data_IF_998510425332
#
_entry.id   IF_998510425332
#
_cell.length_a   1.000
_cell.length_b   1.000
_cell.length_c   1.000
_cell.angle_alpha   90.00
_cell.angle_beta   90.00
_cell.angle_gamma   90.00
#
_symmetry.space_group_name_H-M   'P 1'
#
loop_
_entity.id
_entity.type
_entity.pdbx_description
1 polymer ?
#
# COMPACT_ATOMS: atom_id res chain seq x y z
N UNK A 1 -10.67 11.14 -14.27
CA UNK A 1 -11.75 10.77 -13.51
C UNK A 1 -10.76 11.95 -12.86
N UNK A 2 -11.69 12.84 -12.32
CA UNK A 2 -10.98 14.01 -11.22
C UNK A 2 -10.62 12.85 -10.63
N UNK A 3 -10.23 14.09 -8.89
CA UNK A 3 -9.67 13.36 -7.81
C UNK A 3 -10.97 13.54 -6.85
N UNK A 4 -11.95 14.21 -7.43
CA UNK A 4 -13.56 14.25 -6.01
C UNK A 4 -14.50 12.57 -6.87
N UNK A 5 -13.94 12.05 -7.85
CA UNK A 5 -14.67 11.13 -8.16
C UNK A 5 -13.89 9.77 -8.40
N UNK A 6 -12.78 10.14 -7.88
CA UNK A 6 -11.62 8.71 -7.86
C UNK A 6 -11.97 9.00 -6.28
N UNK A 7 -12.07 9.74 -5.37
CA UNK A 7 -12.33 8.92 -3.94
C UNK A 7 -13.69 9.32 -3.57
N UNK A 8 -15.03 9.46 -4.33
CA UNK A 8 -16.04 9.26 -4.28
C UNK A 8 -16.17 7.34 -4.70
N UNK A 9 -15.17 6.50 -5.60
CA UNK A 9 -15.23 5.75 -5.99
C UNK A 9 -14.97 5.00 -5.17
N UNK A 10 -13.42 5.05 -4.45
CA UNK A 10 -12.75 4.78 -3.38
C UNK A 10 -14.21 4.41 -2.04
N UNK A 11 -14.69 5.74 -1.77
CA UNK A 11 -15.22 5.60 -0.60
C UNK A 11 -16.20 4.29 -1.12
N UNK A 12 -17.02 4.69 -1.69
CA UNK A 12 -17.88 3.43 -2.62
C UNK A 12 -17.98 1.95 -2.36
N UNK A 13 -16.61 1.87 -2.99
CA UNK A 13 -16.03 0.55 -2.66
C UNK A 13 -15.64 -0.23 -1.20
N UNK A 14 -15.39 1.03 -0.67
CA UNK A 14 -15.23 0.35 0.48
C UNK A 14 -16.60 0.05 1.73
N UNK A 15 -17.22 1.20 1.09
CA UNK A 15 -18.49 0.79 2.21
C UNK A 15 -19.34 -0.08 1.56
N UNK A 16 -18.74 -0.78 0.81
CA UNK A 16 -20.01 -2.20 0.53
C UNK A 16 -18.95 -2.99 0.60
N UNK A 17 -18.07 -2.96 1.54
CA UNK A 17 -17.26 -4.37 1.54
C UNK A 17 -15.98 -4.74 0.54
N UNK A 18 -16.06 -4.18 -1.00
CA UNK A 18 -15.62 -5.00 -1.67
C UNK A 18 -14.16 -5.09 -2.20
N UNK A 19 -13.39 -5.16 -1.06
CA UNK A 19 -11.89 -5.21 -0.58
C UNK A 19 -10.84 -5.23 -2.05
N UNK A 20 -11.51 -6.63 -2.67
CA UNK A 20 -10.22 -6.71 -4.55
C UNK A 20 -11.12 -5.32 -5.29
N UNK A 21 -12.13 -4.51 -5.35
CA UNK A 21 -11.93 -3.21 -5.92
C UNK A 21 -11.29 -2.10 -5.15
N UNK A 22 -11.08 -2.23 -3.66
CA UNK A 22 -10.57 -1.40 -3.04
C UNK A 22 -9.30 -1.16 -3.48
N UNK A 23 -8.55 -2.64 -3.42
CA UNK A 23 -7.07 -2.82 -3.58
C UNK A 23 -6.88 -2.48 -4.99
N UNK A 24 -8.08 -2.86 -5.92
CA UNK A 24 -7.69 -2.41 -7.60
C UNK A 24 -7.38 -0.70 -7.63
N UNK A 25 -8.02 0.01 -6.74
CA UNK A 25 -8.04 1.37 -7.10
C UNK A 25 -6.95 2.43 -5.98
N UNK A 26 -6.13 0.82 -5.22
CA UNK A 26 -4.81 1.02 -4.72
C UNK A 26 -3.53 0.88 -5.68
N UNK A 27 -3.76 0.15 -6.17
CA UNK A 27 -3.00 -0.59 -6.96
C UNK A 27 -1.85 0.47 -7.98
N UNK A 28 -0.60 0.20 -7.79
CA UNK A 28 0.24 0.57 -8.99
C UNK A 28 0.65 0.37 -10.35
N UNK A 29 -0.54 -0.73 -10.19
CA UNK A 29 -0.35 -1.63 -11.68
C UNK A 29 -2.32 -1.59 -12.33
N UNK A 30 -2.96 -0.59 -11.84
CA UNK A 30 -4.79 -0.44 -12.73
C UNK A 30 -3.88 0.75 -12.99
N UNK A 31 -5.08 0.92 -14.46
CA UNK A 31 -5.02 1.52 -15.03
C UNK A 31 -4.97 3.20 -14.22
N UNK A 32 -5.73 3.31 -13.32
CA UNK A 32 -5.87 5.09 -12.44
C UNK A 32 -4.67 5.80 -12.76
N UNK A 33 -3.51 4.83 -12.56
CA UNK A 33 -2.56 5.48 -12.19
C UNK A 33 -1.89 6.31 -13.43
N UNK A 34 -2.47 6.20 -14.62
CA UNK A 34 -2.20 7.01 -15.54
C UNK A 34 -2.86 8.09 -15.88
N UNK A 35 -3.61 8.54 -15.11
CA UNK A 35 -4.97 9.60 -15.21
C UNK A 35 -4.01 11.14 -14.01
N UNK A 36 -3.49 12.09 -14.79
CA UNK A 36 -2.81 12.93 -14.76
C UNK A 36 -3.42 13.71 -13.50
N UNK A 37 -5.05 14.02 -13.61
CA UNK A 37 -6.16 14.45 -12.79
C UNK A 37 -5.51 14.33 -11.37
N UNK A 38 -4.78 12.60 -10.92
CA UNK A 38 -4.56 12.31 -9.75
C UNK A 38 -3.15 13.01 -9.01
N UNK A 39 -2.52 13.14 -9.79
CA UNK A 39 -1.26 13.33 -9.64
C UNK A 39 -0.42 15.32 -9.25
N UNK A 40 -1.12 15.56 -9.54
CA UNK A 40 -0.96 16.83 -8.99
C UNK A 40 -1.38 17.53 -7.51
N UNK A 41 -1.53 16.47 -6.74
CA UNK A 41 -1.74 16.59 -5.73
C UNK A 41 -0.68 16.37 -4.43
N UNK A 42 0.37 17.32 -4.19
CA UNK A 42 1.48 17.14 -3.57
C UNK A 42 1.21 16.99 -1.96
N UNK A 43 -0.38 17.60 -1.34
CA UNK A 43 -0.91 17.60 -0.15
C UNK A 43 -1.96 16.76 -0.49
N UNK A 44 -2.49 15.81 -0.35
CA UNK A 44 -3.74 15.61 -0.99
C UNK A 44 -4.67 15.11 0.31
N UNK A 45 -3.79 15.39 0.88
CA UNK A 45 -4.78 15.04 2.69
C UNK A 45 -5.90 15.55 2.86
N UNK A 46 -5.95 17.05 3.01
CA UNK A 46 -7.57 17.91 3.08
C UNK A 46 -8.22 17.80 2.11
N UNK A 47 -8.10 16.85 1.18
CA UNK A 47 -9.15 16.16 0.07
C UNK A 47 -9.28 14.67 0.74
N UNK A 48 -8.91 14.02 0.95
CA UNK A 48 -8.65 12.88 1.24
C UNK A 48 -9.43 12.89 2.51
N UNK A 49 -9.22 13.42 4.07
CA UNK A 49 -10.24 13.59 5.28
C UNK A 49 -11.30 14.39 4.96
N UNK A 50 -11.52 14.76 3.94
CA UNK A 50 -13.07 15.65 3.57
C UNK A 50 -13.94 14.58 3.34
N UNK A 51 -13.46 13.04 2.64
CA UNK A 51 -14.25 12.61 2.27
C UNK A 51 -14.35 10.83 2.19
N UNK A 52 -13.34 10.78 2.87
CA UNK A 52 -12.72 8.92 3.72
C UNK A 52 -12.61 9.06 5.33
N UNK A 53 -12.85 8.61 5.54
CA UNK A 53 -12.70 8.30 7.13
C UNK A 53 -11.72 7.13 7.44
N UNK A 54 -11.06 7.05 8.76
CA UNK A 54 -10.37 6.35 9.14
C UNK A 54 -10.89 5.19 9.25
N UNK A 55 -9.92 4.20 8.56
CA UNK A 55 -8.20 3.90 8.35
C UNK A 55 -7.99 4.13 7.19
N UNK A 56 -9.33 4.21 6.30
CA UNK A 56 -8.50 4.00 4.84
C UNK A 56 -8.05 5.40 4.14
N UNK A 57 -8.80 6.38 5.02
CA UNK A 57 -8.05 7.90 4.24
C UNK A 57 -6.59 8.05 4.40
N UNK A 58 -5.82 7.80 5.29
CA UNK A 58 -4.38 7.38 5.56
C UNK A 58 -3.41 6.86 4.61
N UNK A 59 -4.14 5.39 4.35
CA UNK A 59 -3.65 4.50 2.88
C UNK A 59 -4.13 4.97 2.33
N UNK A 60 -4.69 5.76 1.64
CA UNK A 60 -5.21 6.60 -0.05
C UNK A 60 -4.57 7.98 -0.06
N UNK A 61 -4.45 8.40 0.95
CA UNK A 61 -3.42 10.21 1.06
C UNK A 61 -2.15 9.70 1.15
N UNK A 62 -1.65 8.47 1.24
CA UNK A 62 0.27 8.07 0.89
C UNK A 62 -0.17 7.16 -0.73
N UNK A 63 -1.13 6.74 -0.79
CA UNK A 63 -1.04 6.72 -2.32
C UNK A 63 -1.10 7.57 -3.60
N UNK A 64 -1.71 8.37 -3.14
CA UNK A 64 -1.90 10.08 -3.89
C UNK A 64 -0.57 9.87 -4.26
N UNK A 65 0.60 10.58 -3.26
CA UNK A 65 1.83 10.90 -2.98
C UNK A 65 2.87 10.12 -3.80
N UNK A 66 2.59 8.72 -3.18
CA UNK A 66 3.47 7.54 -4.44
C UNK A 66 3.23 8.36 -5.71
N UNK A 67 1.54 7.95 -6.34
CA UNK A 67 1.47 9.22 -7.78
C UNK A 67 1.96 10.09 -8.03
N UNK A 68 1.90 11.08 -7.33
CA UNK A 68 2.79 12.50 -7.86
C UNK A 68 4.29 12.26 -7.92
N UNK A 69 4.99 11.58 -6.84
CA UNK A 69 6.71 11.72 -6.90
C UNK A 69 6.61 10.92 -8.34
N UNK A 70 5.77 9.55 -8.38
CA UNK A 70 6.01 8.74 -9.60
C UNK A 70 5.95 9.56 -10.70
N UNK A 71 5.18 10.66 -11.26
CA UNK A 71 5.05 11.28 -12.33
C UNK A 71 5.87 12.66 -12.05
N UNK A 72 6.30 13.12 -11.26
CA UNK A 72 7.53 14.68 -11.05
C UNK A 72 8.25 14.58 -12.11
N UNK A 73 8.43 15.61 -12.45
CA UNK A 73 9.43 15.39 -13.20
C UNK A 73 11.00 16.73 -12.53
N UNK A 74 12.13 16.02 -12.66
CA UNK A 74 12.41 14.74 -12.48
C UNK A 74 11.63 13.29 -11.65
N UNK A 75 11.52 12.36 -11.66
CA UNK A 75 10.96 11.46 -11.32
C UNK A 75 11.61 11.11 -10.01
N UNK A 76 10.87 11.23 -8.41
CA UNK A 76 11.29 10.69 -7.48
C UNK A 76 10.69 9.72 -6.57
N UNK A 77 11.92 8.45 -6.99
CA UNK A 77 12.04 7.05 -6.93
C UNK A 77 12.18 6.94 -5.00
N UNK A 78 13.21 7.85 -4.68
CA UNK A 78 12.91 7.91 -2.98
C UNK A 78 11.59 7.83 -2.54
N UNK A 79 11.37 8.99 -2.68
CA UNK A 79 10.00 9.76 -2.18
C UNK A 79 9.07 8.73 -2.23
N UNK A 80 8.99 8.68 -3.74
CA UNK A 80 7.72 7.59 -3.66
C UNK A 80 7.67 6.06 -2.98
N UNK A 81 8.79 5.58 -2.65
CA UNK A 81 9.41 4.26 -1.59
C UNK A 81 8.74 4.88 -0.38
N UNK A 82 9.25 6.01 0.57
CA UNK A 82 9.11 6.43 1.42
C UNK A 82 7.17 6.41 1.42
N UNK A 83 6.91 7.32 0.98
CA UNK A 83 4.91 6.97 0.93
C UNK A 83 4.33 5.94 0.66
N UNK A 84 5.12 5.04 0.02
CA UNK A 84 4.87 3.69 -0.27
C UNK A 84 5.00 2.62 1.29
N UNK A 85 5.98 3.20 1.56
CA UNK A 85 6.89 2.67 3.16
C UNK A 85 5.38 2.87 4.17
N UNK A 86 5.20 4.72 4.35
CA UNK A 86 3.85 5.03 5.06
C UNK A 86 2.55 4.19 5.07
N UNK A 87 2.35 4.14 3.50
CA UNK A 87 1.30 3.70 3.29
C UNK A 87 0.76 1.81 3.66
N UNK A 88 2.16 0.93 3.75
CA UNK A 88 2.60 0.04 4.22
C UNK A 88 2.20 0.36 6.12
N UNK A 89 2.82 1.09 6.54
CA UNK A 89 2.14 1.62 8.21
C UNK A 89 0.82 2.12 7.96
N UNK A 90 0.39 2.53 7.29
CA UNK A 90 -1.07 3.12 7.59
C UNK A 90 -1.88 1.45 7.52
N UNK A 91 -1.47 0.69 6.57
CA UNK A 91 -2.27 -0.91 6.45
C UNK A 91 -1.94 -1.58 7.75
N UNK A 92 -1.34 -1.61 8.88
CA UNK A 92 -0.79 -1.85 9.93
C UNK A 92 -1.60 -1.41 10.99
N UNK A 93 -2.22 -0.35 10.87
CA UNK A 93 -2.95 0.63 11.77
C UNK A 93 -3.89 -0.39 11.51
N UNK A 94 -4.24 0.10 9.97
CA UNK A 94 -6.03 -0.51 9.75
C UNK A 94 -6.36 -1.88 10.17
N UNK A 95 -5.18 -3.09 9.70
CA UNK A 95 -5.44 -3.82 10.28
C UNK A 95 -5.94 -4.85 11.49
N UNK A 96 -5.09 -3.28 12.29
CA UNK A 96 -5.12 -3.45 14.02
C UNK A 96 -6.58 -3.07 14.42
N UNK A 97 -6.86 -1.89 13.62
CA UNK A 97 -8.27 -0.94 14.11
C UNK A 97 -9.57 -2.11 13.49
N UNK A 98 -9.06 -3.02 12.30
CA UNK A 98 -10.39 -3.68 11.53
C UNK A 98 -10.03 -4.84 12.22
N UNK A 99 -9.93 -5.36 13.69
CA UNK A 99 -10.22 -6.41 13.97
C UNK A 99 -10.85 -7.78 13.75
N UNK A 100 -11.91 -7.88 13.64
CA UNK A 100 -13.06 -8.76 13.81
C UNK A 100 -13.59 -8.34 11.82
N UNK A 101 -12.94 -8.28 11.15
CA UNK A 101 -12.83 -8.76 9.29
C UNK A 101 -11.31 -8.95 8.79
N UNK A 102 -11.98 -9.51 7.50
CA UNK A 102 -11.09 -9.91 6.74
C UNK A 102 -11.27 -9.66 5.03
N UNK A 103 -12.54 -8.85 4.72
CA UNK A 103 -12.61 -8.98 3.53
C UNK A 103 -11.79 -7.86 2.25
N UNK A 104 -10.84 -7.15 3.29
CA UNK A 104 -9.99 -5.83 3.05
C UNK A 104 -8.62 -6.28 2.72
N UNK A 105 -8.29 -7.46 3.19
CA UNK A 105 -6.76 -8.64 3.20
C UNK A 105 -6.29 -8.25 1.49
N UNK A 106 -7.27 -7.93 0.50
CA UNK A 106 -6.70 -7.40 -0.69
C UNK A 106 -6.09 -6.48 -1.01
N UNK A 107 -6.41 -5.45 -0.34
CA UNK A 107 -5.78 -3.84 0.19
C UNK A 107 -4.33 -4.30 0.47
N UNK A 108 -4.17 -4.92 1.52
CA UNK A 108 -2.37 -5.30 2.51
C UNK A 108 -1.73 -5.93 1.08
N UNK A 109 -2.15 -6.84 0.79
CA UNK A 109 -1.50 -7.59 -0.94
C UNK A 109 -0.95 -6.95 -1.63
N UNK A 110 -1.66 -5.62 -2.23
CA UNK A 110 -1.71 -5.10 -3.45
C UNK A 110 -0.55 -4.17 -2.99
N UNK A 111 -0.46 -3.56 -1.41
CA UNK A 111 -0.02 -2.27 -0.73
C UNK A 111 1.50 -3.04 -0.81
N UNK A 112 1.54 -4.44 -0.05
CA UNK A 112 3.00 -5.35 0.00
C UNK A 112 3.48 -5.50 -1.43
N UNK A 113 3.34 -5.25 -2.55
CA UNK A 113 3.34 -6.33 -3.73
C UNK A 113 4.00 -5.01 -4.20
N UNK A 114 3.29 -3.89 -4.30
CA UNK A 114 3.79 -2.52 -4.69
C UNK A 114 4.80 -2.03 -3.80
N UNK A 115 5.28 -2.28 -2.28
CA UNK A 115 5.99 -1.46 -2.01
C UNK A 115 7.06 -2.70 -2.54
N UNK A 116 7.16 -4.06 -2.86
CA UNK A 116 8.45 -4.62 -3.09
C UNK A 116 8.93 -4.32 -4.35
N UNK A 117 8.01 -3.45 -5.42
CA UNK A 117 8.71 -3.80 -6.48
C UNK A 117 8.76 -2.39 -6.55
N UNK A 118 8.45 -1.32 -5.77
CA UNK A 118 8.85 0.41 -5.67
C UNK A 118 10.26 0.49 -5.54
N UNK A 119 10.60 -0.50 -3.95
CA UNK A 119 11.78 -1.19 -3.56
C UNK A 119 13.02 -1.05 -4.49
N UNK A 120 12.54 -2.41 -5.34
CA UNK A 120 13.65 -2.80 -6.74
C UNK A 120 13.76 -1.66 -7.15
N UNK A 121 12.87 -1.05 -7.85
CA UNK A 121 13.05 0.12 -8.62
C UNK A 121 13.65 1.54 -7.75
N UNK A 122 13.81 1.16 -6.50
CA UNK A 122 14.70 2.51 -6.04
C UNK A 122 15.89 2.10 -6.08
N UNK A 123 16.35 0.66 -5.64
CA UNK A 123 17.55 0.43 -5.50
C UNK A 123 18.25 0.60 -7.43
N UNK A 124 17.68 -0.12 -8.32
CA UNK A 124 17.92 0.12 -9.98
C UNK A 124 18.28 1.47 -10.09
N UNK A 125 17.98 2.93 -9.18
CA UNK A 125 17.89 4.53 -9.65
C UNK A 125 18.98 5.14 -8.63
N UNK A 126 18.66 4.46 -7.03
CA UNK A 126 20.11 5.14 -6.63
C UNK A 126 21.15 4.18 -5.73
N UNK A 127 21.93 4.92 -6.08
CA UNK A 127 23.13 4.01 -6.00
C UNK A 127 23.36 4.07 -4.04
N UNK A 128 22.93 3.45 -3.22
CA UNK A 128 23.17 3.23 -1.83
C UNK A 128 24.76 2.34 -2.13
N UNK A 129 25.14 2.33 -0.69
CA UNK A 129 27.00 2.10 -0.33
C UNK A 129 26.72 0.89 0.08
N UNK A 130 25.52 0.16 0.46
CA UNK A 130 25.05 -1.50 0.33
C UNK A 130 24.41 -1.74 -0.69
N UNK A 131 24.41 -2.29 -1.61
CA UNK A 131 23.37 -3.53 -2.61
C UNK A 131 22.53 -4.37 -1.66
N UNK A 132 20.98 -4.07 -1.80
CA UNK A 132 19.81 -4.84 -1.22
C UNK A 132 19.47 -4.09 -0.20
N UNK A 133 19.80 -2.72 0.68
CA UNK A 133 19.49 -1.99 1.45
C UNK A 133 18.34 -1.46 1.38
N UNK A 134 17.44 -1.51 0.69
CA UNK A 134 16.41 -0.54 0.56
C UNK A 134 15.41 -2.03 0.40
N UNK A 135 15.60 -2.71 -0.07
CA UNK A 135 14.67 -4.34 -0.01
C UNK A 135 14.94 -4.45 1.17
N UNK A 136 15.73 -4.47 2.04
CA UNK A 136 15.88 -5.03 3.47
C UNK A 136 15.25 -4.19 4.55
N UNK A 137 15.12 -2.86 3.93
CA UNK A 137 14.39 -1.95 4.54
C UNK A 137 12.71 -2.59 4.54
N UNK A 138 12.34 -2.79 3.02
CA UNK A 138 11.05 -2.47 2.71
C UNK A 138 10.47 -4.36 3.46
N UNK A 139 11.40 -5.29 3.51
CA UNK A 139 10.94 -6.64 4.18
C UNK A 139 11.05 -6.55 5.69
N UNK A 140 11.71 -5.50 6.28
CA UNK A 140 11.34 -5.18 7.41
C UNK A 140 9.51 -4.38 7.69
N UNK A 141 9.13 -3.25 7.16
CA UNK A 141 8.07 -2.71 6.70
C UNK A 141 6.94 -4.06 7.25
N UNK A 142 7.29 -5.31 5.75
CA UNK A 142 6.39 -5.92 5.61
C UNK A 142 6.28 -6.89 6.80
N UNK A 143 7.19 -7.02 7.29
CA UNK A 143 7.09 -7.75 8.40
C UNK A 143 5.99 -7.18 9.71
N UNK A 144 5.91 -5.59 9.30
CA UNK A 144 4.63 -4.98 10.41
C UNK A 144 3.51 -5.64 10.22
N UNK A 145 2.73 -5.91 8.79
CA UNK A 145 1.81 -6.60 8.70
C UNK A 145 1.82 -8.19 9.00
N UNK A 146 2.77 -8.71 8.85
CA UNK A 146 2.77 -10.27 9.36
C UNK A 146 2.77 -10.54 10.66
N UNK A 147 3.49 -9.52 11.53
CA UNK A 147 3.06 -9.50 13.02
C UNK A 147 1.82 -9.66 13.30
N UNK A 148 0.93 -8.36 12.69
CA UNK A 148 -0.68 -8.47 12.99
C UNK A 148 -1.42 -9.73 12.46
N UNK A 149 -0.98 -9.95 11.13
CA UNK A 149 -1.53 -11.10 10.87
C UNK A 149 -0.95 -12.85 11.82
N UNK A 150 0.20 -12.79 12.28
CA UNK A 150 0.96 -14.18 12.93
C UNK A 150 -0.28 -13.97 14.46
N UNK A 151 -0.41 -12.63 15.30
CA UNK A 151 -0.99 -12.56 16.08
C UNK A 151 -2.48 -12.70 16.52
N UNK A 152 -3.22 -13.44 15.26
CA UNK A 152 -4.32 -13.46 14.93
C UNK A 152 -4.62 -14.58 15.47
N UNK A 153 -5.76 -14.85 16.39
CA UNK A 153 -6.24 -16.12 17.47
C UNK A 153 -7.58 -16.61 16.96
N UNK A 154 -8.26 -15.64 15.95
CA UNK A 154 -9.29 -16.04 15.22
C UNK A 154 -9.50 -17.30 14.57
N UNK A 155 -10.38 -18.44 14.70
CA UNK A 155 -10.78 -19.61 14.25
C UNK A 155 -11.37 -19.49 13.21
N UNK A 156 -12.26 -19.03 12.92
CA UNK A 156 -13.12 -18.61 11.41
C UNK A 156 -12.13 -18.20 10.29
N UNK A 157 -12.43 -18.99 9.29
CA UNK A 157 -11.82 -18.63 7.98
C UNK A 157 -12.82 -17.23 7.28
N UNK A 158 -13.65 -16.88 7.83
CA UNK A 158 -14.31 -15.75 7.69
C UNK A 158 -14.15 -14.20 8.35
N UNK A 159 -13.20 -14.37 9.27
CA UNK A 159 -13.01 -13.13 10.19
C UNK A 159 -11.31 -13.30 10.55
N UNK A 160 -10.46 -14.27 10.12
CA UNK A 160 -9.12 -14.49 10.71
C UNK A 160 -8.06 -13.75 9.15
N UNK A 161 -6.88 -13.32 10.01
CA UNK A 161 -5.97 -12.35 9.33
C UNK A 161 -5.13 -13.15 8.59
N UNK A 162 -4.83 -14.41 9.12
CA UNK A 162 -4.28 -15.69 9.10
C UNK A 162 -3.79 -15.41 7.53
N UNK A 163 -4.78 -16.08 6.57
CA UNK A 163 -5.05 -16.17 5.51
C UNK A 163 -4.07 -15.15 4.81
N UNK A 164 -3.54 -13.58 5.11
CA UNK A 164 -2.51 -12.81 4.64
C UNK A 164 -0.88 -13.40 4.94
N UNK A 165 -0.55 -14.30 6.04
CA UNK A 165 0.52 -14.43 6.28
C UNK A 165 1.35 -15.24 4.62
N UNK A 166 0.60 -16.32 4.18
CA UNK A 166 0.70 -16.74 2.64
C UNK A 166 1.64 -15.50 1.34
N UNK A 167 0.63 -14.53 1.49
CA UNK A 167 0.89 -13.31 0.70
C UNK A 167 2.26 -12.86 1.06
N UNK A 168 2.17 -12.46 2.17
CA UNK A 168 3.52 -11.79 2.49
C UNK A 168 4.77 -12.68 2.63
N UNK A 169 4.60 -13.38 2.88
CA UNK A 169 5.67 -14.57 2.89
C UNK A 169 6.48 -14.71 1.75
N UNK A 170 5.52 -14.79 0.49
CA UNK A 170 6.02 -15.23 -0.94
C UNK A 170 6.47 -13.90 -1.32
N UNK A 171 6.04 -12.37 -0.64
CA UNK A 171 6.61 -11.10 -0.93
C UNK A 171 8.42 -11.40 0.11
N UNK A 172 8.37 -11.50 0.99
CA UNK A 172 9.39 -11.56 1.71
C UNK A 172 10.28 -12.73 1.04
N UNK A 173 10.05 -13.87 0.24
CA UNK A 173 10.64 -14.45 -0.20
C UNK A 173 11.52 -14.07 -1.50
N UNK A 174 10.83 -13.19 -2.45
CA UNK A 174 10.66 -12.37 -3.19
C UNK A 174 11.68 -11.57 -3.32
N UNK A 175 12.21 -11.02 -2.19
CA UNK A 175 12.91 -9.79 -1.54
C UNK A 175 14.11 -10.30 -1.02
N UNK A 176 13.85 -11.78 -0.36
CA UNK A 176 15.54 -12.52 0.27
C UNK A 176 16.55 -13.66 -1.20
N UNK A 177 15.22 -13.92 -2.02
CA UNK A 177 16.29 -13.83 -3.32
C UNK A 177 16.32 -13.43 -4.24
N UNK A 178 16.14 -12.07 -4.15
CA UNK A 178 17.06 -10.88 -4.83
C UNK A 178 18.30 -10.22 -4.32
N UNK A 179 17.85 -9.89 -2.66
CA UNK A 179 19.55 -9.50 -2.25
C UNK A 179 20.58 -10.33 -2.00
N UNK A 180 20.44 -11.95 -1.92
CA UNK A 180 21.69 -13.06 -2.15
C UNK A 180 21.69 -13.70 -3.40
#
# INVERSE_FOLDING_TARGET
MNLFHYLNSVQRVWNAGEGVAVARLLSLADHHVNNPSLHVHEHPETAVYRQLDAPLDEVVACHLKVLHHLTAEPRNYAEAYRQQTNCIQAVVKMLQVLKDENWFLPVMYTVAIDLRRLAAKCEEQIKTSKPGEILEKAAECLMGCFRVCAADNRASDADTKRLGMLNLVNQLFKVYFRIN
#
